data_IF_915796396007
#
_entry.id   IF_915796396007
#
_cell.length_a   1.000
_cell.length_b   1.000
_cell.length_c   1.000
_cell.angle_alpha   90.00
_cell.angle_beta   90.00
_cell.angle_gamma   90.00
#
_symmetry.space_group_name_H-M   'P 1'
#
loop_
_entity.id
_entity.type
_entity.pdbx_description
1 polymer ?
#
# COMPACT_ATOMS: atom_id res chain seq x y z
N UNK A 1 5.17 9.06 17.74
CA UNK A 1 6.47 8.96 16.95
C UNK A 1 7.18 9.57 16.62
N UNK A 2 7.84 10.70 17.27
CA UNK A 2 9.35 10.84 16.75
C UNK A 2 10.24 11.37 18.35
N UNK A 3 9.00 11.08 19.08
CA UNK A 3 9.61 11.79 20.46
C UNK A 3 10.44 13.00 20.62
N UNK A 4 9.58 13.94 19.82
CA UNK A 4 9.51 15.18 19.88
C UNK A 4 9.58 15.91 21.52
N UNK A 5 10.12 17.31 21.76
CA UNK A 5 9.95 17.66 22.57
C UNK A 5 8.59 18.54 22.33
N UNK A 6 7.53 18.20 22.44
CA UNK A 6 6.16 18.98 21.94
C UNK A 6 5.82 20.28 22.45
N UNK A 7 6.41 20.55 23.79
CA UNK A 7 5.88 21.28 25.01
C UNK A 7 4.22 20.82 25.59
N UNK A 8 3.83 21.38 26.32
CA UNK A 8 2.52 21.00 27.09
C UNK A 8 1.61 20.85 25.62
N UNK A 9 0.92 19.49 26.48
CA UNK A 9 -0.27 19.23 25.77
C UNK A 9 -1.62 20.24 25.56
N UNK A 10 -2.13 20.35 24.50
CA UNK A 10 -3.17 20.86 23.79
C UNK A 10 -4.11 20.48 23.51
N UNK A 11 -5.21 21.66 23.79
CA UNK A 11 -7.19 20.85 23.89
C UNK A 11 -7.75 21.91 23.17
N UNK A 12 -8.35 21.72 22.06
CA UNK A 12 -8.87 22.41 20.96
C UNK A 12 -10.21 22.11 20.97
N UNK A 13 -11.47 22.95 21.31
CA UNK A 13 -12.39 22.81 21.37
C UNK A 13 -13.33 23.03 20.07
N UNK A 14 -13.36 21.60 19.28
CA UNK A 14 -13.73 22.31 17.72
C UNK A 14 -15.19 22.66 17.32
N UNK A 15 -15.78 21.54 18.33
CA UNK A 15 -16.92 21.94 17.44
C UNK A 15 -18.06 23.26 18.45
N UNK A 16 -16.98 24.00 19.27
CA UNK A 16 -16.95 24.92 19.95
C UNK A 16 -17.44 26.40 18.80
N UNK A 17 -16.16 26.11 18.29
CA UNK A 17 -16.05 27.47 16.61
C UNK A 17 -16.89 27.24 15.85
N UNK A 18 -17.90 27.45 15.82
CA UNK A 18 -18.99 28.03 14.57
C UNK A 18 -19.22 28.39 13.82
N UNK A 19 -19.23 29.04 12.76
CA UNK A 19 -19.47 30.09 12.21
C UNK A 19 -20.39 31.11 12.50
N UNK A 20 -21.38 30.53 13.11
CA UNK A 20 -22.33 31.44 14.05
C UNK A 20 -21.59 32.31 15.33
N UNK A 21 -21.00 31.72 15.32
CA UNK A 21 -19.85 32.34 16.82
C UNK A 21 -18.88 33.21 16.10
N UNK A 22 -17.78 32.63 15.16
CA UNK A 22 -17.21 33.23 14.47
C UNK A 22 -17.45 34.70 13.67
N UNK A 23 -18.84 34.65 13.16
CA UNK A 23 -19.54 35.45 12.40
C UNK A 23 -19.94 37.29 13.55
N UNK A 24 -19.72 36.68 14.86
CA UNK A 24 -20.02 37.94 16.18
C UNK A 24 -18.77 37.90 16.39
N UNK A 25 -18.47 39.76 15.58
CA UNK A 25 -16.84 40.15 15.55
C UNK A 25 -16.30 40.52 16.51
N UNK A 26 -16.81 40.41 18.24
CA UNK A 26 -16.61 40.07 19.43
C UNK A 26 -15.37 39.38 19.64
N UNK A 27 -14.72 38.76 18.50
CA UNK A 27 -14.06 37.57 19.22
C UNK A 27 -13.49 36.99 20.53
N UNK A 28 -14.98 36.59 21.13
CA UNK A 28 -15.08 36.05 22.92
C UNK A 28 -15.55 35.01 22.91
N UNK A 29 -15.30 33.97 23.55
CA UNK A 29 -15.43 32.69 23.78
C UNK A 29 -16.37 32.47 25.13
N UNK A 30 -17.02 31.70 25.39
CA UNK A 30 -17.50 31.89 26.63
C UNK A 30 -16.89 30.20 27.19
N UNK A 31 -16.05 30.43 28.11
CA UNK A 31 -14.79 28.76 28.67
C UNK A 31 -16.18 28.16 29.07
N UNK A 32 -17.01 28.30 29.99
CA UNK A 32 -18.25 27.30 30.47
C UNK A 32 -18.72 26.65 29.01
N UNK A 33 -18.83 26.90 28.37
CA UNK A 33 -19.42 26.39 26.81
C UNK A 33 -18.59 25.90 26.69
N UNK A 34 -17.03 26.49 25.76
CA UNK A 34 -16.02 25.94 25.27
C UNK A 34 -15.74 24.03 26.30
N UNK A 35 -15.83 24.16 27.64
CA UNK A 35 -15.67 22.88 28.42
C UNK A 35 -16.66 21.58 28.31
N UNK A 36 -17.83 21.82 27.30
CA UNK A 36 -18.77 20.93 27.29
C UNK A 36 -18.37 20.27 25.41
N UNK A 37 -17.05 20.64 24.93
CA UNK A 37 -16.94 20.03 23.38
C UNK A 37 -15.43 19.12 23.94
N UNK A 38 -14.84 19.48 24.84
CA UNK A 38 -13.55 18.60 25.37
C UNK A 38 -13.51 17.88 26.49
N UNK A 39 -12.89 17.08 26.53
CA UNK A 39 -12.43 16.24 27.92
C UNK A 39 -11.59 16.27 28.93
N UNK A 40 -10.87 17.20 28.70
CA UNK A 40 -9.82 17.70 29.26
C UNK A 40 -9.57 18.94 29.81
N UNK A 41 -10.58 19.65 30.63
CA UNK A 41 -10.80 21.05 30.88
C UNK A 41 -9.79 21.26 31.52
N UNK A 42 -9.00 20.72 32.14
CA UNK A 42 -7.65 21.51 33.17
C UNK A 42 -6.71 21.81 32.56
N UNK A 43 -6.00 20.76 31.06
CA UNK A 43 -5.42 20.92 30.06
C UNK A 43 -5.73 22.79 29.38
N UNK A 44 -6.72 22.07 28.81
CA UNK A 44 -7.63 23.77 28.41
C UNK A 44 -7.64 25.26 28.95
N UNK A 45 -7.68 24.67 30.73
CA UNK A 45 -7.39 26.33 31.27
C UNK A 45 -6.12 26.38 31.43
N UNK A 46 -5.37 25.48 31.43
CA UNK A 46 -3.89 26.29 31.68
C UNK A 46 -3.43 26.54 30.27
N UNK A 47 -4.24 26.37 29.34
CA UNK A 47 -3.65 26.65 27.53
C UNK A 47 -3.96 27.97 27.55
N UNK A 48 -5.20 28.26 27.94
CA UNK A 48 -5.90 29.80 27.90
C UNK A 48 -4.73 30.70 29.25
N UNK A 49 -4.57 30.41 29.89
CA UNK A 49 -3.57 31.05 30.85
C UNK A 49 -2.21 31.47 30.66
N UNK A 50 -1.68 30.03 29.74
CA UNK A 50 -0.56 30.63 29.22
C UNK A 50 0.11 31.23 27.90
N UNK A 51 -1.19 31.45 27.36
CA UNK A 51 -1.30 32.74 26.18
C UNK A 51 -1.52 33.88 26.92
N UNK A 52 -0.63 34.76 26.63
CA UNK A 52 -0.32 36.39 26.88
C UNK A 52 -1.94 37.13 25.76
N UNK A 53 -2.21 37.10 27.14
CA UNK A 53 -3.86 38.03 27.05
C UNK A 53 -5.28 37.42 26.03
N UNK A 54 -5.07 35.67 26.16
CA UNK A 54 -5.86 34.97 26.03
C UNK A 54 -7.31 34.71 26.85
N UNK A 55 -6.49 34.77 28.26
CA UNK A 55 -7.77 34.99 29.32
C UNK A 55 -8.01 36.36 29.60
N UNK A 56 -9.35 36.47 28.70
CA UNK A 56 -9.82 38.05 28.99
C UNK A 56 -10.45 38.08 30.30
N UNK A 57 -11.34 36.99 31.35
CA UNK A 57 -11.44 37.31 32.58
C UNK A 57 -12.31 36.05 32.99
N UNK A 58 -12.98 36.13 34.18
CA UNK A 58 -13.22 34.30 34.54
C UNK A 58 -13.90 33.93 34.26
N UNK A 59 -14.63 33.97 33.10
CA UNK A 59 -15.85 33.44 32.42
C UNK A 59 -15.34 33.62 30.98
N UNK A 60 -14.11 34.14 29.98
CA UNK A 60 -14.05 34.55 29.00
C UNK A 60 -12.60 34.46 28.56
N UNK A 61 -12.78 33.94 27.02
CA UNK A 61 -11.16 34.15 26.34
C UNK A 61 -11.20 34.64 24.79
N UNK A 62 -9.94 34.69 24.69
CA UNK A 62 -10.42 35.07 23.46
C UNK A 62 -10.10 34.24 21.74
N UNK A 63 -11.03 33.92 21.20
CA UNK A 63 -10.75 32.83 20.33
C UNK A 63 -9.50 32.84 18.91
N UNK A 64 -9.73 33.95 18.69
CA UNK A 64 -8.56 33.96 18.05
C UNK A 64 -7.21 34.05 18.46
N UNK A 65 -6.54 34.79 19.65
CA UNK A 65 -5.41 34.16 19.80
C UNK A 65 -5.26 32.72 20.71
N UNK A 66 -6.71 31.80 21.06
CA UNK A 66 -6.13 30.49 21.54
C UNK A 66 -6.28 29.67 19.81
N UNK A 67 -7.19 30.10 19.09
CA UNK A 67 -7.11 29.50 18.01
C UNK A 67 -5.48 29.55 17.02
N UNK A 68 -5.12 31.10 17.11
CA UNK A 68 -3.58 31.78 16.61
C UNK A 68 -2.45 30.49 17.03
N UNK A 69 -2.69 30.44 18.03
CA UNK A 69 -1.84 29.68 19.33
C UNK A 69 -1.90 28.20 18.68
N UNK A 70 -2.94 27.33 18.50
CA UNK A 70 -3.03 25.92 18.59
C UNK A 70 -2.64 25.82 16.68
N UNK A 71 -3.40 26.74 15.79
CA UNK A 71 -2.37 26.33 14.55
C UNK A 71 -0.78 26.68 14.44
N UNK A 72 -0.30 27.47 15.13
CA UNK A 72 0.79 27.62 14.86
C UNK A 72 1.51 26.19 15.78
N UNK A 73 0.76 25.69 16.78
CA UNK A 73 1.81 24.66 17.26
C UNK A 73 1.41 23.48 16.44
N UNK A 74 0.24 22.83 15.63
CA UNK A 74 0.47 22.05 14.69
C UNK A 74 0.92 22.21 13.43
N UNK A 75 1.35 23.62 12.92
CA UNK A 75 2.29 23.45 12.08
C UNK A 75 3.91 23.16 12.26
N UNK A 76 4.01 24.02 13.69
CA UNK A 76 5.28 23.58 14.11
C UNK A 76 5.66 22.52 14.38
N UNK A 77 4.79 21.47 15.17
CA UNK A 77 5.09 20.45 15.35
C UNK A 77 4.81 19.26 13.99
N UNK A 78 4.83 19.24 13.11
CA UNK A 78 4.72 19.00 11.52
C UNK A 78 5.61 19.08 11.03
N UNK A 79 6.45 20.36 11.54
CA UNK A 79 7.25 21.25 10.88
C UNK A 79 8.84 20.20 11.21
N UNK A 80 8.34 19.94 12.42
CA UNK A 80 9.70 19.42 13.81
C UNK A 80 9.87 17.75 13.32
N UNK A 81 8.57 16.94 13.30
CA UNK A 81 8.30 15.59 12.97
C UNK A 81 9.29 15.59 11.78
N UNK A 82 8.52 16.34 10.85
CA UNK A 82 9.28 16.26 9.04
C UNK A 82 10.87 16.17 9.51
N UNK A 83 11.19 17.15 9.57
CA UNK A 83 12.95 17.36 9.95
C UNK A 83 13.48 16.50 10.55
N UNK A 84 12.69 15.44 11.37
CA UNK A 84 13.65 14.79 12.39
C UNK A 84 13.16 13.72 11.15
N UNK A 85 11.98 13.16 10.79
CA UNK A 85 11.89 12.09 9.78
C UNK A 85 12.95 12.12 8.08
N UNK A 86 13.27 13.07 8.04
CA UNK A 86 14.10 13.87 7.19
C UNK A 86 15.42 13.58 7.09
N UNK A 87 16.10 13.77 8.45
CA UNK A 87 17.18 14.14 8.66
C UNK A 87 17.68 12.48 9.24
N UNK A 88 16.79 11.70 10.26
CA UNK A 88 16.76 10.08 10.52
C UNK A 88 17.17 8.95 8.96
N UNK A 89 16.17 9.70 8.24
CA UNK A 89 16.37 8.77 6.62
C UNK A 89 17.65 9.27 5.82
N UNK A 90 17.94 10.51 6.10
CA UNK A 90 19.13 10.52 5.32
C UNK A 90 20.00 10.26 5.71
N UNK A 91 20.58 10.30 7.34
CA UNK A 91 21.60 9.56 8.01
C UNK A 91 21.88 8.40 7.83
N UNK A 92 20.60 7.53 8.20
CA UNK A 92 20.61 5.92 7.72
C UNK A 92 20.26 5.26 6.45
N UNK A 93 19.89 5.96 5.64
CA UNK A 93 19.91 5.55 3.95
C UNK A 93 20.10 6.20 3.27
N UNK A 94 20.81 7.74 3.48
CA UNK A 94 21.24 8.64 2.46
C UNK A 94 20.49 8.63 0.99
N UNK A 95 19.20 8.84 1.81
CA UNK A 95 18.02 9.38 1.03
C UNK A 95 17.28 10.43 1.59
N UNK A 96 17.22 12.05 1.01
CA UNK A 96 16.91 12.85 1.10
C UNK A 96 14.93 12.51 1.11
N UNK A 97 14.12 13.08 1.92
CA UNK A 97 12.94 12.74 1.88
C UNK A 97 12.31 13.81 1.08
N UNK A 98 12.78 14.47 1.01
CA UNK A 98 11.85 16.09 -0.41
C UNK A 98 11.98 15.92 -1.74
N UNK A 99 12.68 14.50 -1.64
CA UNK A 99 12.81 13.77 -3.59
C UNK A 99 11.85 12.81 -3.68
N UNK A 100 11.00 12.53 -2.98
CA UNK A 100 9.94 11.37 -2.58
C UNK A 100 8.70 12.32 -1.75
N UNK A 101 7.55 11.81 -2.85
CA UNK A 101 6.32 12.13 -1.83
C UNK A 101 5.75 11.13 -0.94
N UNK A 102 6.21 9.76 -1.07
CA UNK A 102 5.72 8.78 -0.24
C UNK A 102 6.34 8.22 -0.04
N UNK A 103 5.95 7.46 1.87
CA UNK A 103 7.14 6.06 2.09
C UNK A 103 7.32 5.29 0.92
N UNK A 104 6.32 4.76 0.62
CA UNK A 104 6.75 3.82 -0.51
C UNK A 104 7.82 3.82 -1.85
N UNK A 105 7.82 5.24 -2.24
CA UNK A 105 8.75 5.59 -3.11
C UNK A 105 10.14 6.00 -2.78
N UNK A 106 10.08 6.05 -1.16
CA UNK A 106 11.64 6.09 -0.32
C UNK A 106 12.13 4.15 -0.52
N UNK A 107 11.11 3.81 -0.05
CA UNK A 107 11.30 2.30 0.17
C UNK A 107 11.82 1.47 -1.12
N UNK A 108 11.10 1.68 -2.46
CA UNK A 108 11.28 1.49 -3.29
C UNK A 108 12.81 2.41 -3.98
N UNK A 109 13.06 3.23 -3.80
CA UNK A 109 14.34 4.11 -4.32
C UNK A 109 15.49 2.83 -3.51
N UNK A 110 15.37 2.34 -1.97
CA UNK A 110 16.33 1.93 -1.67
C UNK A 110 16.51 0.60 -1.63
N UNK A 111 15.42 0.07 -2.60
CA UNK A 111 15.77 -1.59 -3.26
C UNK A 111 15.77 -1.22 -4.32
N UNK A 112 15.95 -0.28 -4.89
CA UNK A 112 16.22 0.13 -6.28
C UNK A 112 18.10 0.21 -6.36
N UNK A 113 18.40 0.74 -5.38
CA UNK A 113 19.71 1.05 -4.62
C UNK A 113 20.89 -0.23 -4.66
N UNK A 114 20.04 -0.55 -3.46
CA UNK A 114 21.02 -2.31 -3.12
C UNK A 114 20.28 -3.25 -3.32
N UNK A 115 19.26 -3.49 -4.39
CA UNK A 115 19.02 -5.05 -4.71
C UNK A 115 19.04 -4.81 -5.94
N UNK A 116 17.90 -3.75 -6.65
CA UNK A 116 17.58 -4.25 -7.89
C UNK A 116 18.61 -3.84 -9.02
N UNK A 117 19.45 -2.56 -8.60
CA UNK A 117 20.33 -2.47 -9.44
C UNK A 117 21.72 -2.70 -9.69
N UNK A 118 22.34 -3.38 -8.84
CA UNK A 118 22.59 -4.45 -8.50
C UNK A 118 23.12 -5.53 -9.48
N UNK A 119 21.68 -6.08 -9.44
CA UNK A 119 21.49 -7.05 -10.11
C UNK A 119 21.54 -7.06 -11.58
N UNK A 120 21.41 -5.91 -12.29
CA UNK A 120 21.84 -5.69 -13.84
C UNK A 120 20.97 -6.45 -14.53
N UNK A 121 19.70 -7.26 -14.40
CA UNK A 121 19.13 -8.15 -15.16
C UNK A 121 17.59 -8.27 -14.63
N UNK A 122 17.35 -7.06 -14.33
CA UNK A 122 15.76 -7.06 -13.55
C UNK A 122 15.35 -5.86 -14.36
N UNK A 123 14.10 -6.06 -15.19
CA UNK A 123 13.68 -5.12 -15.73
C UNK A 123 11.58 -4.18 -14.98
N UNK A 124 11.37 -3.46 -15.32
CA UNK A 124 10.38 -3.54 -15.23
C UNK A 124 9.29 -3.36 -16.43
N UNK A 125 7.87 -3.48 -16.40
CA UNK A 125 7.27 -4.24 -17.16
C UNK A 125 6.67 -3.10 -17.57
N UNK A 126 5.60 -3.28 -18.74
CA UNK A 126 4.21 -1.91 -19.02
C UNK A 126 3.42 -2.44 -19.99
N UNK A 127 2.55 -2.27 -20.72
CA UNK A 127 1.79 -2.87 -21.48
C UNK A 127 1.07 -4.17 -21.25
N UNK A 128 1.11 -4.87 -22.37
CA UNK A 128 0.57 -6.39 -22.66
C UNK A 128 0.95 -7.06 -20.91
N UNK A 129 2.12 -7.10 -20.81
CA UNK A 129 3.50 -8.34 -19.81
C UNK A 129 2.73 -7.96 -18.59
N UNK A 130 2.85 -6.32 -18.42
CA UNK A 130 2.59 -5.82 -17.27
C UNK A 130 1.19 -6.49 -16.49
N UNK A 131 0.10 -5.91 -17.27
CA UNK A 131 -1.25 -5.82 -17.19
C UNK A 131 -1.82 -7.23 -17.11
N UNK A 132 -0.66 -8.27 -17.96
CA UNK A 132 -1.50 -9.57 -17.33
C UNK A 132 -1.18 -10.32 -16.31
N UNK A 133 0.18 -9.96 -16.31
CA UNK A 133 1.10 -10.34 -14.98
C UNK A 133 0.01 -9.79 -13.53
N UNK A 134 0.10 -8.26 -13.85
CA UNK A 134 -0.72 -7.51 -12.58
C UNK A 134 -1.82 -8.45 -12.30
N UNK A 135 -3.11 -8.66 -13.12
CA UNK A 135 -4.14 -9.82 -13.07
C UNK A 135 -3.62 -11.15 -12.05
N UNK A 136 -2.40 -11.61 -11.78
CA UNK A 136 -2.38 -12.59 -10.45
C UNK A 136 -2.06 -11.87 -9.19
N UNK A 137 -2.03 -10.36 -9.31
CA UNK A 137 -2.24 -10.04 -7.77
C UNK A 137 -3.15 -10.10 -7.32
N UNK A 138 -3.14 -10.94 -5.91
CA UNK A 138 -4.45 -11.13 -5.37
C UNK A 138 -3.92 -10.13 -3.92
N UNK A 139 -4.73 -9.58 -2.92
CA UNK A 139 -4.76 -9.21 -1.69
C UNK A 139 -4.77 -10.13 -0.63
N UNK A 140 -4.61 -9.49 0.70
CA UNK A 140 -5.00 -10.45 1.92
C UNK A 140 -5.99 -10.82 2.07
N UNK A 141 -6.05 -12.51 2.00
CA UNK A 141 -7.37 -12.82 2.32
C UNK A 141 -8.65 -12.52 3.35
N UNK A 142 -9.36 -12.17 3.68
CA UNK A 142 -10.64 -11.60 4.70
C UNK A 142 -11.14 -12.49 4.74
N UNK A 143 -11.86 -13.72 5.34
CA UNK A 143 -12.39 -14.77 5.28
C UNK A 143 -12.72 -15.02 6.79
N UNK A 144 -14.13 -15.88 6.86
CA UNK A 144 -14.94 -16.54 7.72
C UNK A 144 -14.45 -18.06 8.10
N UNK A 145 -14.54 -18.79 8.23
CA UNK A 145 -14.53 -20.51 8.30
C UNK A 145 -16.00 -20.70 7.62
N UNK A 146 -15.97 -21.32 6.34
CA UNK A 146 -17.03 -21.51 5.31
C UNK A 146 -17.55 -20.35 5.30
N UNK A 147 -17.34 -18.93 5.14
CA UNK A 147 -17.73 -17.74 4.90
C UNK A 147 -18.93 -17.39 5.91
N UNK A 148 -18.91 -18.18 7.04
CA UNK A 148 -20.57 -17.66 7.70
C UNK A 148 -19.78 -17.30 8.87
N UNK A 149 -20.65 -16.55 9.42
CA UNK A 149 -20.71 -15.19 10.94
C UNK A 149 -21.04 -16.65 12.14
N UNK A 150 -19.74 -16.60 13.25
CA UNK A 150 -19.11 -17.20 13.94
C UNK A 150 -19.98 -16.62 15.26
N UNK A 151 -20.34 -17.11 16.57
CA UNK A 151 -20.59 -16.60 17.41
C UNK A 151 -20.64 -17.38 18.52
N UNK A 152 -19.22 -17.20 19.51
CA UNK A 152 -19.07 -17.59 20.95
C UNK A 152 -19.36 -17.11 22.00
N UNK A 153 -20.41 -17.84 22.50
CA UNK A 153 -20.67 -17.33 24.28
C UNK A 153 -19.93 -17.95 25.38
N UNK A 154 -18.98 -19.09 24.95
CA UNK A 154 -18.44 -19.75 26.21
C UNK A 154 -17.21 -20.18 26.30
N UNK A 155 -16.42 -20.38 24.84
CA UNK A 155 -15.46 -20.15 24.35
C UNK A 155 -14.61 -19.10 24.09
N UNK A 156 -13.24 -19.10 24.74
CA UNK A 156 -12.25 -17.83 24.99
C UNK A 156 -11.83 -18.18 23.46
N UNK A 157 -11.34 -17.05 22.98
CA UNK A 157 -10.57 -16.89 21.51
C UNK A 157 -9.32 -16.44 21.61
N UNK A 158 -8.44 -17.53 21.18
CA UNK A 158 -6.91 -16.68 20.84
C UNK A 158 -6.89 -15.76 19.78
N UNK A 159 -6.22 -14.63 19.64
CA UNK A 159 -5.75 -14.01 18.79
C UNK A 159 -4.47 -14.12 17.93
N UNK A 160 -4.14 -14.56 17.10
CA UNK A 160 -2.55 -14.85 16.43
C UNK A 160 -2.41 -13.95 15.48
N UNK A 161 -1.16 -13.21 15.56
CA UNK A 161 -1.34 -11.83 14.56
C UNK A 161 0.49 -12.42 14.13
N UNK A 162 0.80 -12.52 12.78
CA UNK A 162 2.06 -12.96 12.38
C UNK A 162 2.93 -11.14 12.05
N UNK A 163 3.95 -11.67 12.81
CA UNK A 163 4.92 -10.54 13.43
C UNK A 163 5.70 -10.23 11.73
N UNK A 164 5.38 -9.21 11.07
CA UNK A 164 5.95 -8.32 9.69
C UNK A 164 5.67 -9.81 8.25
N UNK A 165 4.35 -10.14 8.36
CA UNK A 165 4.31 -10.64 7.58
C UNK A 165 4.60 -10.41 6.02
N UNK A 166 4.54 -9.45 5.66
CA UNK A 166 5.30 -9.11 4.07
C UNK A 166 7.35 -9.55 4.20
N UNK A 167 7.74 -8.75 5.36
CA UNK A 167 8.96 -8.87 5.65
C UNK A 167 9.33 -10.44 5.48
N UNK A 168 8.61 -10.85 6.23
CA UNK A 168 8.31 -12.44 6.64
C UNK A 168 8.04 -13.43 4.85
N UNK A 169 7.75 -12.87 4.13
CA UNK A 169 7.25 -13.36 2.37
C UNK A 169 8.31 -13.28 2.34
N UNK A 170 9.18 -11.70 1.87
CA UNK A 170 10.24 -11.07 0.88
C UNK A 170 11.67 -12.00 1.93
N UNK A 171 11.60 -12.59 2.83
CA UNK A 171 12.83 -12.76 2.88
C UNK A 171 12.53 -14.71 2.69
N UNK A 172 11.60 -15.18 2.29
CA UNK A 172 11.67 -16.58 2.02
C UNK A 172 11.54 -16.33 0.25
N UNK A 173 11.67 -14.89 -0.51
CA UNK A 173 11.16 -14.79 -2.16
C UNK A 173 13.17 -14.58 -2.71
N UNK A 174 13.21 -14.42 -4.31
CA UNK A 174 13.63 -13.91 -4.76
C UNK A 174 13.41 -12.95 -6.09
N UNK A 175 13.79 -12.52 -6.70
CA UNK A 175 13.27 -11.99 -7.68
C UNK A 175 13.59 -12.72 -9.09
N UNK A 176 12.70 -12.25 -10.79
CA UNK A 176 13.08 -13.23 -11.32
C UNK A 176 14.27 -11.88 -12.33
N UNK A 177 14.99 -13.25 -12.92
CA UNK A 177 15.65 -12.42 -14.12
C UNK A 177 15.35 -12.32 -15.45
N UNK A 178 15.91 -11.24 -16.17
CA UNK A 178 15.27 -11.47 -17.50
C UNK A 178 13.84 -10.87 -17.66
N UNK A 179 13.47 -10.76 -19.24
CA UNK A 179 12.03 -10.75 -19.71
C UNK A 179 10.60 -12.09 -19.88
N UNK A 180 9.89 -11.80 -19.06
CA UNK A 180 9.08 -12.87 -19.40
C UNK A 180 8.66 -13.18 -20.72
N UNK A 181 8.44 -14.58 -21.37
CA UNK A 181 8.52 -15.14 -22.22
C UNK A 181 6.83 -15.77 -22.23
N UNK A 182 6.33 -15.32 -23.71
CA UNK A 182 5.08 -16.34 -24.01
C UNK A 182 5.08 -18.03 -23.18
N UNK A 183 4.41 -18.48 -23.06
CA UNK A 183 3.78 -20.13 -23.15
C UNK A 183 3.76 -20.29 -24.32
N UNK A 184 4.43 -21.25 -24.41
CA UNK A 184 3.66 -22.02 -25.62
C UNK A 184 2.82 -23.16 -25.67
N UNK A 185 2.48 -23.54 -26.81
CA UNK A 185 1.50 -25.09 -26.86
C UNK A 185 1.79 -25.87 -25.85
N UNK A 186 2.80 -26.71 -26.17
CA UNK A 186 3.27 -27.74 -25.75
C UNK A 186 3.71 -27.37 -24.06
N UNK A 187 3.76 -26.33 -23.39
CA UNK A 187 3.71 -25.96 -21.96
C UNK A 187 2.54 -25.83 -21.09
N UNK A 188 1.24 -25.38 -22.12
CA UNK A 188 0.35 -25.63 -21.68
C UNK A 188 -0.38 -26.49 -20.68
N UNK A 189 0.31 -27.24 -19.74
CA UNK A 189 -0.15 -28.30 -18.95
C UNK A 189 0.42 -27.60 -16.94
N UNK A 190 -0.18 -28.31 -16.38
CA UNK A 190 0.21 -28.16 -14.95
C UNK A 190 1.54 -28.98 -15.05
N UNK A 191 1.32 -30.45 -15.20
CA UNK A 191 2.55 -30.98 -15.27
C UNK A 191 3.37 -30.34 -15.62
N UNK A 192 3.80 -30.43 -17.34
CA UNK A 192 4.54 -29.63 -17.60
C UNK A 192 5.12 -28.06 -17.13
N UNK A 193 4.31 -27.61 -16.46
CA UNK A 193 4.98 -26.33 -15.45
C UNK A 193 5.40 -26.75 -14.37
N UNK A 194 4.93 -27.51 -13.60
CA UNK A 194 5.60 -27.97 -12.42
C UNK A 194 6.67 -28.60 -12.51
N UNK A 195 6.85 -29.73 -13.48
CA UNK A 195 8.27 -30.73 -14.04
C UNK A 195 9.51 -29.42 -14.34
N UNK A 196 9.13 -28.45 -15.00
CA UNK A 196 10.23 -27.69 -15.44
C UNK A 196 10.52 -26.72 -14.38
N UNK A 197 9.65 -25.93 -13.62
CA UNK A 197 9.49 -25.10 -12.77
C UNK A 197 11.05 -25.49 -11.80
N UNK A 198 11.73 -24.53 -11.40
CA UNK A 198 13.06 -24.72 -10.28
C UNK A 198 12.17 -25.02 -8.89
N UNK A 199 13.20 -26.09 -8.26
CA UNK A 199 12.65 -25.86 -7.06
C UNK A 199 13.17 -25.36 -6.29
N UNK A 200 11.94 -25.11 -4.73
CA UNK A 200 12.31 -23.58 -4.52
C UNK A 200 13.94 -23.01 -3.61
N UNK A 201 14.58 -23.27 -3.59
CA UNK A 201 16.12 -22.94 -3.49
C UNK A 201 16.78 -23.12 -4.43
N UNK A 202 16.23 -23.44 -5.25
CA UNK A 202 17.61 -23.45 -7.14
C UNK A 202 17.37 -21.69 -7.68
N UNK A 203 18.79 -21.84 -7.65
CA UNK A 203 18.64 -20.22 -8.36
C UNK A 203 19.38 -20.04 -9.72
N UNK A 204 19.45 -21.35 -10.73
CA UNK A 204 20.23 -21.39 -11.63
C UNK A 204 19.26 -22.06 -12.60
N UNK A 205 19.25 -22.90 -14.10
CA UNK A 205 18.66 -23.32 -14.49
C UNK A 205 19.41 -24.67 -14.08
N UNK A 206 18.68 -25.43 -14.34
CA UNK A 206 19.68 -26.94 -14.08
C UNK A 206 18.70 -28.09 -14.51
N UNK A 207 18.99 -28.80 -15.97
CA UNK A 207 18.74 -29.80 -16.40
C UNK A 207 17.01 -29.49 -17.00
N UNK A 208 15.94 -30.69 -16.84
CA UNK A 208 14.82 -30.06 -17.53
C UNK A 208 14.10 -28.58 -16.21
N UNK A 209 14.92 -28.43 -15.18
CA UNK A 209 14.61 -27.43 -14.17
C UNK A 209 14.75 -25.92 -14.49
N UNK A 210 14.02 -25.44 -15.81
CA UNK A 210 14.73 -24.30 -16.35
C UNK A 210 13.89 -23.26 -16.34
N UNK A 211 12.48 -22.84 -15.47
CA UNK A 211 11.73 -22.31 -15.60
C UNK A 211 11.77 -21.64 -13.93
N UNK A 212 12.54 -20.30 -13.46
CA UNK A 212 12.50 -19.73 -12.59
C UNK A 212 11.33 -19.18 -12.07
N UNK A 213 10.62 -19.08 -12.45
CA UNK A 213 8.93 -18.63 -12.41
C UNK A 213 7.78 -18.25 -13.46
N UNK A 214 6.41 -18.53 -13.32
CA UNK A 214 5.68 -18.03 -14.14
C UNK A 214 4.57 -17.32 -13.72
N UNK A 215 3.93 -17.49 -14.50
CA UNK A 215 2.22 -16.27 -14.21
C UNK A 215 1.19 -17.03 -15.39
N UNK A 216 0.13 -17.28 -14.74
CA UNK A 216 -0.72 -18.23 -15.96
C UNK A 216 -2.31 -17.68 -15.13
N UNK A 217 -3.15 -17.79 -16.22
CA UNK A 217 -4.59 -18.29 -16.13
C UNK A 217 -4.99 -19.37 -16.72
N UNK A 218 -5.67 -19.72 -15.29
CA UNK A 218 -6.10 -21.15 -15.21
C UNK A 218 -7.56 -21.48 -15.15
N UNK A 219 -8.27 -22.14 -15.87
CA UNK A 219 -9.55 -22.80 -15.36
C UNK A 219 -9.21 -23.82 -14.59
N UNK A 220 -9.83 -24.03 -12.97
CA UNK A 220 -10.16 -25.00 -12.43
C UNK A 220 -11.34 -25.81 -13.00
N UNK A 221 -11.05 -27.46 -12.62
CA UNK A 221 -11.82 -28.19 -13.53
C UNK A 221 -12.18 -29.28 -11.96
N UNK A 222 -11.56 -29.32 -11.07
CA UNK A 222 -11.83 -30.32 -10.14
C UNK A 222 -10.98 -29.70 -8.96
N UNK A 223 -11.83 -30.36 -8.01
CA UNK A 223 -11.00 -29.32 -6.44
C UNK A 223 -11.47 -31.05 -5.38
N UNK A 224 -9.91 -31.24 -5.15
CA UNK A 224 -10.03 -32.51 -4.40
C UNK A 224 -10.75 -32.30 -2.69
N UNK A 225 -10.32 -31.29 -1.98
CA UNK A 225 -10.23 -30.90 -0.68
C UNK A 225 -10.71 -29.42 -0.87
N UNK A 226 -11.94 -29.32 0.13
CA UNK A 226 -12.71 -28.22 0.26
C UNK A 226 -12.28 -27.78 1.27
N UNK A 227 -11.85 -26.91 1.33
CA UNK A 227 -10.93 -26.26 3.02
C UNK A 227 -12.38 -24.95 3.47
N UNK A 228 -12.40 -25.01 4.77
CA UNK A 228 -12.79 -24.27 5.21
C UNK A 228 -12.42 -22.66 5.06
N UNK A 229 -11.30 -22.32 4.93
CA UNK A 229 -10.51 -21.30 4.23
C UNK A 229 -9.83 -21.46 2.60
N UNK A 230 -11.21 -21.34 1.69
CA UNK A 230 -10.76 -21.86 0.42
C UNK A 230 -9.65 -21.07 0.17
N UNK A 231 -8.17 -21.46 -0.72
CA UNK A 231 -7.06 -20.63 -0.99
C UNK A 231 -8.10 -20.02 -2.44
N UNK A 232 -8.96 -20.50 -3.29
CA UNK A 232 -8.96 -20.31 -4.29
C UNK A 232 -10.29 -18.54 -4.23
N UNK A 233 -9.42 -18.22 -5.46
CA UNK A 233 -10.10 -16.62 -5.63
C UNK A 233 -11.14 -16.95 -6.61
N UNK A 234 -12.69 -16.42 -6.60
CA UNK A 234 -12.98 -16.49 -7.77
C UNK A 234 -13.22 -14.86 -7.91
N UNK A 235 -12.76 -14.46 -8.86
CA UNK A 235 -12.75 -13.05 -8.90
C UNK A 235 -14.43 -12.74 -10.21
N UNK A 236 -15.01 -11.60 -9.65
CA UNK A 236 -16.65 -11.78 -10.03
C UNK A 236 -16.27 -10.66 -11.55
N UNK A 237 -15.17 -9.95 -11.75
CA UNK A 237 -15.34 -9.77 -13.24
C UNK A 237 -14.51 -10.31 -13.76
N UNK A 238 -13.70 -11.19 -13.99
CA UNK A 238 -13.32 -12.88 -14.32
C UNK A 238 -14.44 -13.82 -14.51
N UNK A 239 -15.13 -14.41 -13.40
CA UNK A 239 -16.13 -15.28 -13.58
C UNK A 239 -17.17 -14.50 -13.13
N UNK A 240 -17.92 -13.53 -13.82
CA UNK A 240 -19.38 -12.65 -13.69
C UNK A 240 -20.53 -13.83 -13.30
N UNK A 241 -20.52 -15.00 -13.63
CA UNK A 241 -21.56 -15.91 -13.91
C UNK A 241 -21.51 -16.75 -12.35
N UNK A 242 -20.38 -16.21 -11.43
CA UNK A 242 -20.29 -16.90 -10.50
C UNK A 242 -20.74 -16.18 -9.52
N UNK A 243 -21.74 -16.25 -8.79
CA UNK A 243 -22.62 -15.47 -7.47
C UNK A 243 -21.91 -16.46 -6.04
N UNK A 244 -20.83 -16.48 -6.07
CA UNK A 244 -20.16 -16.47 -4.74
C UNK A 244 -18.92 -15.74 -4.34
N UNK A 245 -18.91 -16.08 -2.95
CA UNK A 245 -17.70 -15.52 -2.22
C UNK A 245 -16.50 -15.41 -2.83
N UNK A 246 -16.21 -14.33 -2.44
CA UNK A 246 -14.69 -14.09 -3.42
C UNK A 246 -13.86 -15.27 -3.08
N UNK A 247 -13.32 -15.91 -1.72
CA UNK A 247 -12.92 -16.62 -1.66
C UNK A 247 -13.60 -17.92 -1.33
N UNK A 248 -14.00 -18.85 -2.39
CA UNK A 248 -14.77 -20.20 -2.17
C UNK A 248 -14.36 -21.45 -3.23
N UNK A 249 -15.03 -22.91 -2.30
CA UNK A 249 -14.52 -23.48 -2.98
C UNK A 249 -15.30 -24.18 -4.36
N UNK A 250 -15.19 -23.58 -5.36
CA UNK A 250 -15.97 -23.12 -7.12
C UNK A 250 -14.99 -23.28 -7.80
N UNK A 251 -15.21 -23.87 -8.68
CA UNK A 251 -14.47 -24.06 -10.16
C UNK A 251 -14.66 -22.79 -10.86
N UNK A 252 -13.55 -22.79 -11.19
CA UNK A 252 -13.47 -21.04 -11.66
C UNK A 252 -12.42 -20.75 -12.42
N UNK A 253 -12.13 -19.53 -13.11
CA UNK A 253 -11.03 -18.71 -14.00
C UNK A 253 -10.45 -18.13 -13.24
N UNK A 254 -9.04 -18.22 -12.70
CA UNK A 254 -8.25 -17.40 -11.95
C UNK A 254 -6.78 -17.14 -12.84
N UNK A 255 -6.33 -16.48 -12.13
CA UNK A 255 -4.67 -15.36 -12.63
C UNK A 255 -4.03 -16.14 -11.45
N UNK A 256 -3.16 -16.76 -11.76
CA UNK A 256 -2.29 -17.65 -10.72
C UNK A 256 -0.49 -17.35 -10.88
N UNK A 257 0.68 -17.12 -9.95
CA UNK A 257 1.58 -17.34 -10.05
C UNK A 257 2.24 -18.55 -9.62
N UNK A 258 3.14 -19.18 -9.96
CA UNK A 258 3.82 -20.16 -9.43
C UNK A 258 3.95 -20.73 -8.21
N UNK A 259 3.50 -19.20 -6.99
CA UNK A 259 3.31 -19.97 -5.72
C UNK A 259 2.02 -20.45 -5.33
N UNK A 260 1.44 -19.34 -6.23
CA UNK A 260 -0.71 -19.77 -5.89
C UNK A 260 -1.25 -21.19 -6.56
N UNK A 261 -0.21 -21.29 -7.94
CA UNK A 261 -0.73 -22.80 -7.92
C UNK A 261 -0.36 -23.93 -7.53
N UNK A 262 1.26 -23.82 -6.55
CA UNK A 262 1.44 -25.06 -6.28
C UNK A 262 0.80 -25.27 -4.80
N UNK A 263 0.36 -24.10 -4.27
CA UNK A 263 -0.46 -24.08 -3.03
C UNK A 263 -1.68 -24.75 -3.77
N UNK A 264 -2.87 -24.42 -4.35
CA UNK A 264 -3.59 -24.50 -4.88
C UNK A 264 -3.76 -26.40 -4.97
N UNK A 265 -2.52 -26.98 -5.53
CA UNK A 265 -2.57 -28.11 -5.86
C UNK A 265 -2.35 -28.83 -4.44
N UNK A 266 -1.20 -28.79 -4.02
CA UNK A 266 -0.43 -29.11 -2.43
C UNK A 266 -1.71 -28.99 -1.79
N UNK A 267 -2.38 -27.92 -1.02
CA UNK A 267 -3.58 -27.84 -0.15
C UNK A 267 -4.85 -28.05 -0.28
N UNK A 268 -5.22 -27.51 -1.99
CA UNK A 268 -6.77 -27.91 -2.09
C UNK A 268 -7.21 -29.43 -3.40
N UNK A 269 -5.72 -30.05 -3.56
CA UNK A 269 -6.15 -31.03 -4.42
C UNK A 269 -6.61 -30.32 -5.85
N UNK A 270 -6.47 -29.31 -6.22
CA UNK A 270 -7.27 -28.81 -7.38
C UNK A 270 -6.61 -29.28 -8.75
N UNK A 271 -7.13 -29.82 -9.45
CA UNK A 271 -7.32 -29.90 -11.25
C UNK A 271 -7.35 -28.40 -11.97
N UNK A 272 -6.47 -28.21 -12.97
CA UNK A 272 -6.73 -27.21 -14.06
C UNK A 272 -6.28 -27.35 -14.92
N UNK A 273 -6.70 -27.04 -15.86
CA UNK A 273 -6.14 -26.24 -17.35
C UNK A 273 -5.00 -25.29 -17.12
N UNK A 274 -4.16 -25.40 -17.74
CA UNK A 274 -3.56 -23.83 -18.67
C UNK A 274 -4.16 -23.47 -19.74
N UNK A 275 -4.31 -21.74 -19.58
CA UNK A 275 -5.11 -21.54 -21.14
C UNK A 275 -3.87 -20.54 -21.48
N UNK A 276 -3.43 -19.65 -21.04
CA UNK A 276 -2.23 -18.99 -21.23
C UNK A 276 -1.65 -18.62 -20.38
N UNK A 277 -0.33 -17.99 -20.44
CA UNK A 277 0.53 -17.33 -19.05
C UNK A 277 1.89 -16.98 -20.08
N UNK A 278 2.96 -16.05 -19.30
CA UNK A 278 4.27 -16.26 -19.42
C UNK A 278 5.00 -17.27 -18.43
N UNK A 279 6.25 -17.12 -18.58
CA UNK A 279 7.40 -17.53 -17.88
C UNK A 279 8.92 -17.35 -17.69
N UNK A 280 9.47 -17.46 -17.08
CA UNK A 280 11.01 -16.83 -16.66
C UNK A 280 11.76 -17.67 -16.96
N UNK A 281 12.86 -17.65 -17.86
CA UNK A 281 13.88 -18.50 -17.62
C UNK A 281 15.31 -18.15 -17.34
N UNK A 282 15.59 -16.82 -16.72
CA UNK A 282 16.95 -16.80 -16.45
C UNK A 282 17.08 -16.84 -14.71
N UNK A 283 17.91 -16.27 -14.08
CA UNK A 283 18.25 -17.12 -12.74
C UNK A 283 16.74 -16.07 -11.57
N UNK A 284 17.06 -16.87 -10.19
CA UNK A 284 16.77 -16.27 -9.31
C UNK A 284 17.06 -15.47 -8.32
N UNK A 285 17.67 -13.90 -7.92
CA UNK A 285 18.70 -13.81 -7.66
C UNK A 285 17.91 -13.13 -5.93
N UNK A 286 18.30 -13.49 -4.48
CA UNK A 286 18.17 -13.90 -3.66
C UNK A 286 18.66 -12.53 -2.77
N UNK A 287 19.71 -11.68 -2.98
CA UNK A 287 19.87 -10.39 -2.53
C UNK A 287 18.55 -9.45 -1.73
N UNK A 288 17.34 -9.62 -2.05
CA UNK A 288 16.23 -9.20 -1.62
C UNK A 288 16.00 -10.08 -0.58
N UNK A 289 16.48 -11.25 0.28
CA UNK A 289 16.02 -11.74 1.25
C UNK A 289 16.92 -11.28 2.12
N UNK A 290 18.61 -10.67 1.97
CA UNK A 290 19.57 -10.19 2.66
C UNK A 290 19.26 -9.42 3.12
N UNK A 291 18.78 -7.89 2.26
CA UNK A 291 18.43 -6.63 2.92
C UNK A 291 17.27 -6.59 3.27
N UNK A 292 16.25 -7.18 3.26
CA UNK A 292 15.07 -7.16 4.30
C UNK A 292 15.61 -7.79 5.85
N UNK A 293 16.31 -8.73 5.78
CA UNK A 293 16.43 -9.12 7.12
C UNK A 293 17.70 -8.22 7.88
N UNK A 294 18.43 -7.15 7.19
CA UNK A 294 19.41 -6.44 7.35
C UNK A 294 18.13 -5.50 8.07
N UNK A 295 17.33 -5.12 7.26
CA UNK A 295 16.43 -4.28 7.70
C UNK A 295 15.56 -4.51 9.19
N UNK A 296 15.04 -5.60 9.20
CA UNK A 296 14.68 -6.31 9.89
C UNK A 296 15.37 -5.95 11.23
N UNK A 297 16.77 -6.63 11.22
CA UNK A 297 17.69 -6.48 12.16
C UNK A 297 17.81 -5.09 12.62
N UNK A 298 18.22 -4.12 12.00
CA UNK A 298 18.31 -2.32 12.25
C UNK A 298 16.73 -2.04 12.88
N UNK A 299 15.82 -2.27 12.56
CA UNK A 299 14.49 -2.18 12.91
C UNK A 299 14.57 -2.56 14.75
N UNK A 300 15.07 -3.98 14.88
CA UNK A 300 15.10 -4.88 16.06
C UNK A 300 16.32 -3.68 17.19
N UNK A 301 16.86 -3.62 16.63
CA UNK A 301 18.30 -2.66 17.16
C UNK A 301 17.73 -1.33 17.83
N UNK A 302 16.73 -0.29 17.05
CA UNK A 302 16.45 0.13 17.42
C UNK A 302 15.73 0.65 17.89
N UNK A 303 14.85 -0.24 18.00
CA UNK A 303 13.56 -0.71 18.95
C UNK A 303 14.10 -0.87 20.18
N UNK A 304 15.10 -1.40 20.65
CA UNK A 304 15.50 -2.25 21.58
C UNK A 304 16.23 -0.60 22.41
N UNK A 305 16.77 0.10 21.59
CA UNK A 305 17.12 1.81 21.93
C UNK A 305 16.12 2.75 22.36
N UNK A 306 14.79 2.41 22.50
CA UNK A 306 13.90 3.15 22.01
C UNK A 306 13.94 4.11 20.83
N UNK A 307 14.58 4.17 20.18
CA UNK A 307 14.95 5.23 18.99
C UNK A 307 13.35 5.08 18.04
N UNK A 308 12.73 6.20 17.99
CA UNK A 308 12.12 6.80 17.21
C UNK A 308 11.96 5.73 15.52
N UNK A 309 12.86 5.74 15.15
CA UNK A 309 13.19 5.55 13.56
C UNK A 309 13.04 4.25 13.23
N UNK A 310 12.41 3.16 14.39
CA UNK A 310 11.89 1.53 13.84
C UNK A 310 11.11 1.70 13.61
N UNK A 311 10.05 2.80 13.48
CA UNK A 311 9.15 3.41 13.16
C UNK A 311 8.82 3.40 11.48
N UNK A 312 9.93 3.64 11.38
CA UNK A 312 10.14 4.07 9.70
C UNK A 312 10.86 3.38 8.76
N UNK A 313 11.41 2.60 9.29
CA UNK A 313 11.89 0.75 9.19
C UNK A 313 10.95 0.27 9.11
N UNK A 314 9.99 0.11 9.84
CA UNK A 314 8.59 -0.44 9.89
C UNK A 314 7.73 -0.24 9.15
N UNK A 315 7.75 1.39 8.54
CA UNK A 315 7.11 1.55 7.35
C UNK A 315 7.48 1.03 5.57
N UNK A 316 8.97 1.31 5.94
CA UNK A 316 9.79 1.02 4.48
C UNK A 316 9.60 -0.57 4.35
N UNK A 317 9.46 -1.53 5.02
CA UNK A 317 9.64 -2.76 5.59
C UNK A 317 8.11 -3.27 4.91
N UNK A 318 7.16 -2.78 5.29
CA UNK A 318 5.88 -3.09 4.84
C UNK A 318 5.53 -2.15 3.64
N UNK A 319 5.88 -1.47 2.87
CA UNK A 319 5.90 -0.45 1.78
C UNK A 319 6.49 -1.04 0.65
N UNK A 320 7.57 -1.82 0.46
CA UNK A 320 8.08 -2.51 -0.39
C UNK A 320 7.47 -2.72 -1.61
N UNK A 321 6.46 -3.60 -1.70
CA UNK A 321 5.77 -4.35 -2.71
C UNK A 321 4.72 -3.13 -3.12
N UNK A 322 4.78 -1.68 -2.60
CA UNK A 322 3.27 -0.94 -2.49
C UNK A 322 4.14 -0.30 -4.63
N UNK A 323 5.18 0.21 -4.96
CA UNK A 323 5.37 0.13 -6.12
C UNK A 323 5.04 -0.68 -6.67
N UNK A 324 6.13 -2.02 -7.20
CA UNK A 324 6.09 -2.95 -7.59
C UNK A 324 4.42 -3.25 -8.43
N UNK A 325 3.22 -2.75 -7.36
CA UNK A 325 2.17 -3.34 -7.97
C UNK A 325 1.60 -2.44 -7.71
N UNK A 326 1.71 -1.00 -8.14
CA UNK A 326 1.33 -0.10 -8.44
C UNK A 326 0.17 0.15 -9.57
N UNK A 327 -0.97 0.64 -9.54
CA UNK A 327 -2.35 0.51 -10.97
C UNK A 327 -1.72 1.10 -11.51
N UNK A 328 -2.25 1.60 -12.95
CA UNK A 328 -1.67 2.62 -14.10
C UNK A 328 -2.75 3.90 -13.49
N UNK A 329 -2.06 5.15 -13.60
CA UNK A 329 -2.78 6.78 -13.53
C UNK A 329 -3.22 6.77 -14.71
N UNK A 330 -4.90 6.14 -15.00
CA UNK A 330 -5.34 6.55 -16.15
C UNK A 330 -5.83 7.88 -16.47
N UNK A 331 -5.77 8.82 -15.44
CA UNK A 331 -5.99 10.26 -15.17
C UNK A 331 -5.42 11.10 -14.82
N UNK A 332 -4.98 12.62 -15.57
CA UNK A 332 -4.28 13.63 -14.85
C UNK A 332 -5.53 14.61 -14.86
N UNK A 333 -5.67 15.29 -13.30
CA UNK A 333 -6.60 16.36 -13.21
C UNK A 333 -5.62 17.81 -13.57
N UNK A 334 -6.02 18.74 -14.14
CA UNK A 334 -5.60 20.04 -14.69
C UNK A 334 -6.27 21.50 -14.22
N UNK A 335 -5.62 22.01 -13.12
CA UNK A 335 -6.57 23.48 -13.11
C UNK A 335 -6.74 24.62 -14.21
N UNK A 336 -7.46 25.33 -14.08
CA UNK A 336 -7.27 26.40 -15.42
C UNK A 336 -7.82 27.24 -14.88
N UNK A 337 -7.41 28.80 -15.43
CA UNK A 337 -8.38 29.72 -14.77
C UNK A 337 -9.14 29.55 -15.56
N UNK A 338 -10.59 30.53 -15.91
CA UNK A 338 -11.67 30.37 -16.46
C UNK A 338 -11.82 31.05 -17.64
N UNK A 339 -10.77 32.55 -17.54
CA UNK A 339 -10.66 32.89 -19.10
C UNK A 339 -9.51 31.97 -19.86
N UNK A 340 -9.18 30.97 -19.46
CA UNK A 340 -8.26 30.32 -20.08
C UNK A 340 -8.65 29.15 -20.60
N UNK A 341 -9.65 28.77 -19.79
CA UNK A 341 -10.76 27.06 -19.95
C UNK A 341 -11.02 26.72 -21.28
N UNK A 342 -11.51 27.83 -22.08
CA UNK A 342 -11.96 27.59 -23.41
C UNK A 342 -10.75 27.32 -24.47
N UNK A 343 -9.80 28.13 -23.91
CA UNK A 343 -8.75 27.70 -25.02
C UNK A 343 -7.53 26.59 -24.68
N UNK A 344 -8.09 26.27 -23.32
CA UNK A 344 -7.54 24.52 -23.26
C UNK A 344 -8.49 23.39 -23.47
N UNK A 345 -9.32 24.02 -23.66
CA UNK A 345 -10.37 22.86 -24.16
C UNK A 345 -10.48 22.31 -25.92
N UNK A 346 -10.24 23.46 -25.88
CA UNK A 346 -9.98 23.50 -27.57
C UNK A 346 -8.58 22.40 -27.68
N UNK A 347 -7.93 23.05 -27.41
CA UNK A 347 -6.17 22.21 -27.46
C UNK A 347 -6.41 20.90 -26.82
N UNK A 348 -6.88 20.27 -25.77
CA UNK A 348 -7.04 19.48 -25.60
C UNK A 348 -8.37 18.23 -25.99
N UNK A 349 -8.88 18.73 -26.71
CA UNK A 349 -10.23 18.44 -26.67
C UNK A 349 -10.03 16.58 -26.94
N UNK A 350 -9.49 16.26 -27.72
CA UNK A 350 -9.29 14.82 -27.77
C UNK A 350 -9.24 14.07 -26.23
N UNK A 351 -8.13 14.65 -25.55
CA UNK A 351 -7.92 13.77 -24.27
C UNK A 351 -8.56 14.30 -22.91
N UNK A 352 -9.98 15.05 -23.05
CA UNK A 352 -10.82 15.60 -22.03
C UNK A 352 -12.02 14.17 -21.72
N UNK A 353 -11.88 13.78 -20.38
CA UNK A 353 -12.71 12.69 -20.11
C UNK A 353 -14.06 13.59 -19.64
N UNK A 354 -13.78 14.81 -18.33
CA UNK A 354 -14.67 16.08 -18.08
C UNK A 354 -14.17 17.06 -17.67
N UNK A 355 -15.01 17.98 -17.87
CA UNK A 355 -14.47 19.68 -17.28
C UNK A 355 -15.77 19.81 -15.79
N UNK A 356 -15.37 21.23 -15.38
CA UNK A 356 -15.99 21.38 -14.26
C UNK A 356 -15.82 22.91 -13.77
N UNK A 357 -16.66 23.78 -13.66
CA UNK A 357 -16.30 25.16 -12.99
C UNK A 357 -15.63 24.49 -11.26
N UNK A 358 -15.21 25.21 -10.31
CA UNK A 358 -14.72 25.23 -9.13
C UNK A 358 -15.54 26.66 -8.51
N UNK A 359 -16.44 25.93 -7.75
CA UNK A 359 -17.56 26.88 -7.35
C UNK A 359 -16.92 27.81 -6.26
N UNK A 360 -17.59 29.13 -6.66
CA UNK A 360 -16.89 30.23 -5.44
C UNK A 360 -15.10 30.45 -6.14
N UNK A 361 -15.09 30.03 -7.62
CA UNK A 361 -13.69 30.40 -7.63
C UNK A 361 -13.70 30.93 -9.39
N UNK A 362 -12.49 31.39 -9.39
CA UNK A 362 -12.30 31.65 -10.79
C UNK A 362 -11.47 30.52 -11.76
N UNK A 363 -11.36 29.38 -11.54
CA UNK A 363 -11.27 28.01 -12.28
C UNK A 363 -12.03 27.45 -12.51
N UNK A 364 -11.85 26.40 -13.65
CA UNK A 364 -12.03 25.18 -14.29
C UNK A 364 -11.19 23.95 -14.14
N UNK A 365 -12.03 22.69 -13.52
CA UNK A 365 -11.11 21.52 -13.23
C UNK A 365 -11.14 20.71 -14.63
N UNK A 366 -9.98 20.36 -15.11
CA UNK A 366 -10.62 19.43 -16.80
C UNK A 366 -9.92 17.99 -15.89
N UNK A 367 -10.38 16.67 -16.10
CA UNK A 367 -9.92 15.64 -15.84
C UNK A 367 -9.71 14.77 -17.51
N UNK A 368 -7.99 14.68 -17.42
CA UNK A 368 -7.81 14.00 -18.97
C UNK A 368 -7.32 12.99 -18.75
N UNK A 369 -7.89 11.97 -19.98
CA UNK A 369 -7.12 11.12 -20.29
C UNK A 369 -5.28 10.61 -20.41
N UNK A 370 -4.85 10.15 -19.37
CA UNK A 370 -3.38 9.45 -19.17
C UNK A 370 -3.01 8.35 -19.92
N UNK A 371 -2.10 8.45 -21.07
CA UNK A 371 -1.49 6.79 -21.42
C UNK A 371 -1.23 6.65 -20.38
N UNK A 372 -1.67 4.70 -20.85
CA UNK A 372 -0.84 3.94 -19.61
C UNK A 372 0.42 3.30 -20.18
N UNK A 373 0.85 3.63 -21.24
CA UNK A 373 1.91 2.84 -21.84
C UNK A 373 3.55 3.60 -21.79
N UNK A 374 3.48 4.65 -21.21
CA UNK A 374 4.41 4.61 -19.96
C UNK A 374 4.25 4.60 -18.85
N UNK A 375 3.32 3.47 -18.12
CA UNK A 375 3.04 2.80 -17.10
C UNK A 375 3.95 1.92 -17.27
N UNK A 376 4.98 1.93 -15.96
CA UNK A 376 6.05 0.94 -15.86
C UNK A 376 6.12 0.60 -14.07
N UNK A 377 6.25 -0.84 -13.61
CA UNK A 377 6.24 -1.63 -12.68
C UNK A 377 7.02 -2.51 -12.60
N UNK A 378 7.59 -3.20 -11.15
CA UNK A 378 8.10 -4.42 -11.28
C UNK A 378 7.37 -5.23 -11.13
N UNK A 379 5.87 -5.62 -11.19
CA UNK A 379 4.71 -6.60 -10.64
C UNK A 379 5.09 -7.88 -10.31
N UNK A 380 5.89 -8.73 -11.01
CA UNK A 380 6.29 -9.92 -10.87
C UNK A 380 6.69 -10.32 -9.81
N UNK A 381 7.65 -9.43 -9.21
CA UNK A 381 7.75 -9.50 -7.46
C UNK A 381 6.78 -8.96 -6.44
N UNK A 382 5.93 -7.67 -7.04
CA UNK A 382 4.72 -7.94 -6.14
C UNK A 382 3.88 -8.76 -6.13
N UNK A 383 3.60 -9.22 -6.87
CA UNK A 383 2.79 -10.95 -7.01
C UNK A 383 2.65 -11.55 -6.49
N UNK A 384 4.33 -12.32 -6.01
CA UNK A 384 5.01 -13.17 -5.43
C UNK A 384 5.34 -13.09 -4.50
N UNK A 385 5.72 -11.68 -4.00
CA UNK A 385 5.19 -11.47 -2.64
C UNK A 385 4.25 -11.64 -1.73
N UNK A 386 3.00 -10.66 -2.14
CA UNK A 386 1.48 -11.44 -2.01
C UNK A 386 1.31 -12.89 -1.97
N UNK A 387 1.35 -13.88 -2.65
CA UNK A 387 1.45 -15.23 -2.72
C UNK A 387 2.00 -16.06 -1.54
N UNK A 388 3.69 -15.32 -1.55
CA UNK A 388 4.06 -16.15 -0.53
C UNK A 388 3.81 -15.88 0.84
N UNK A 389 2.82 -14.56 0.92
CA UNK A 389 2.56 -13.88 2.04
C UNK A 389 1.29 -15.05 2.61
N UNK A 390 0.55 -15.23 1.88
CA UNK A 390 -0.62 -16.15 1.67
C UNK A 390 -0.23 -17.76 1.92
N UNK A 391 1.07 -17.94 2.01
CA UNK A 391 1.34 -19.40 2.41
C UNK A 391 2.48 -19.85 3.58
N UNK A 392 2.54 -18.69 4.24
CA UNK A 392 3.09 -17.89 5.98
C UNK A 392 1.97 -18.43 6.68
#
# INVERSE_FOLDING_TARGET
>A
MFNLQTGPKEVFPYNYYSSTLLANDNRTGVISEACKFIQDADTFMKNIDSIKGCRIDENHFDLEKYSTFYCKQDVRILREGFVKFRNDILKEFDLNVYDYVSICSIANKLFENRVYFPNGNLYDLSNKPREFISRCIQGGRCMLSDNMKQKSEKKLIADFDAVSLYPSAIARLYTLEGIPKVLKDEMLSTEYLMRHLFDDDQKEPIGEKFMSGFFVLIKITEIGIPRHFPLIVCDPELNPELNVPRSSNTCCLMYVDHITLQDLIKYQGVKCEVLQGYYYDGNRDIRIRDEVKKLFELRLKYKKEGNPLQENIKLILNSIYGKTILSPIESKITIVNDKDAIRYAIRNYNHIVKFEGLDGSDKTIFKLTKSICRHFNFCPLGVNILSMSKRI
#
